data_IF_161818494541
#
_entry.id   IF_161818494541
#
_cell.length_a   1.000
_cell.length_b   1.000
_cell.length_c   1.000
_cell.angle_alpha   90.00
_cell.angle_beta   90.00
_cell.angle_gamma   90.00
#
_symmetry.space_group_name_H-M   'P 1'
#
loop_
_entity.id
_entity.type
_entity.pdbx_description
1 polymer ?
#
# COMPACT_ATOMS: atom_id res chain seq x y z
N UNK A 1 -5.58 -0.71 20.91
CA UNK A 1 -6.67 -1.00 19.18
C UNK A 1 -5.67 -1.96 18.78
N UNK A 2 -6.75 -2.88 18.41
CA UNK A 2 -5.96 -4.14 17.24
C UNK A 2 -6.81 -3.40 15.69
N UNK A 3 -6.34 -3.00 15.22
CA UNK A 3 -6.63 -2.35 13.82
C UNK A 3 -6.10 -3.70 12.89
N UNK A 4 -6.92 -4.69 12.48
CA UNK A 4 -6.70 -5.57 11.64
C UNK A 4 -7.78 -5.25 10.47
N UNK A 5 -7.10 -5.66 9.37
CA UNK A 5 -7.89 -5.88 8.07
C UNK A 5 -9.18 -6.65 7.55
N UNK A 6 -9.65 -6.60 6.70
CA UNK A 6 -11.18 -7.67 6.98
C UNK A 6 -10.48 -8.94 6.92
N UNK A 7 -11.45 -9.71 7.43
CA UNK A 7 -11.56 -11.09 7.05
C UNK A 7 -11.37 -11.89 5.88
N UNK A 8 -11.96 -11.06 4.44
CA UNK A 8 -11.73 -11.21 3.34
C UNK A 8 -10.45 -10.95 2.41
N UNK A 9 -10.11 -12.42 1.83
CA UNK A 9 -8.77 -11.61 1.32
C UNK A 9 -9.20 -11.26 -0.09
N UNK A 10 -8.48 -9.74 -0.35
CA UNK A 10 -9.28 -9.33 -1.82
C UNK A 10 -8.26 -9.83 -2.76
N UNK A 11 -8.75 -9.68 -4.07
CA UNK A 11 -8.22 -10.28 -5.22
C UNK A 11 -6.85 -9.26 -5.44
N UNK A 12 -6.06 -9.73 -6.38
CA UNK A 12 -4.98 -9.28 -6.36
C UNK A 12 -5.40 -8.15 -7.64
N UNK A 13 -5.62 -6.49 -7.85
CA UNK A 13 -6.10 -5.58 -8.59
C UNK A 13 -4.85 -5.28 -9.36
N UNK A 14 -4.99 -5.14 -10.65
CA UNK A 14 -4.43 -5.14 -12.28
C UNK A 14 -3.96 -3.87 -12.13
N UNK A 15 -2.64 -3.58 -12.76
CA UNK A 15 -1.55 -3.04 -12.96
C UNK A 15 -2.12 -2.14 -14.65
N UNK A 16 -2.43 -1.16 -14.95
CA UNK A 16 -2.77 -0.68 -15.55
C UNK A 16 -1.02 0.15 -16.71
N UNK A 17 -0.75 -0.49 -17.56
CA UNK A 17 0.42 -0.34 -18.41
C UNK A 17 0.95 1.16 -18.86
N UNK A 18 2.37 1.11 -18.90
CA UNK A 18 2.69 2.64 -18.88
C UNK A 18 2.52 3.55 -17.56
N UNK A 19 1.78 3.44 -16.54
CA UNK A 19 2.06 3.98 -15.25
C UNK A 19 3.45 3.62 -14.32
N UNK A 20 4.30 4.79 -14.42
CA UNK A 20 5.39 4.56 -14.07
C UNK A 20 5.55 4.05 -12.45
N UNK A 21 6.45 3.55 -12.28
CA UNK A 21 6.98 2.04 -11.13
C UNK A 21 8.30 3.01 -10.31
N UNK A 22 8.56 3.14 -9.06
CA UNK A 22 9.16 3.39 -8.33
C UNK A 22 10.37 2.31 -8.89
N UNK A 23 11.27 2.79 -8.93
CA UNK A 23 12.90 1.89 -8.77
C UNK A 23 12.78 1.22 -7.82
N UNK A 24 13.42 -0.03 -8.01
CA UNK A 24 14.21 -1.35 -6.85
C UNK A 24 15.01 -0.62 -6.24
N UNK A 25 14.78 -0.96 -4.89
CA UNK A 25 15.50 -1.00 -3.27
C UNK A 25 16.67 -1.54 -3.98
N UNK A 26 16.84 -2.94 -4.63
CA UNK A 26 16.97 -4.35 -3.89
C UNK A 26 17.14 -4.95 -2.54
N UNK A 27 17.40 -6.24 -2.81
CA UNK A 27 16.93 -7.25 -1.77
C UNK A 27 18.18 -7.42 -1.21
N UNK A 28 18.39 -6.77 -0.02
CA UNK A 28 19.67 -6.94 0.98
C UNK A 28 19.81 -7.34 2.08
N UNK A 29 18.58 -7.89 2.62
CA UNK A 29 18.31 -8.69 4.31
C UNK A 29 19.11 -9.43 4.25
N UNK A 30 19.75 -9.63 5.64
CA UNK A 30 19.87 -11.28 5.74
C UNK A 30 18.49 -12.24 6.28
N UNK A 31 18.42 -12.88 6.24
CA UNK A 31 17.51 -13.79 6.87
C UNK A 31 16.72 -13.61 8.05
N UNK A 32 17.26 -13.29 9.04
CA UNK A 32 16.31 -12.53 10.35
C UNK A 32 15.90 -11.37 9.92
N UNK A 33 16.53 -10.58 9.63
CA UNK A 33 16.16 -9.16 8.68
C UNK A 33 14.73 -9.82 7.63
N UNK A 34 14.86 -9.83 6.91
CA UNK A 34 13.74 -11.02 6.31
C UNK A 34 12.79 -11.31 6.71
N UNK A 35 12.79 -12.25 8.26
CA UNK A 35 11.63 -12.59 8.82
C UNK A 35 11.53 -11.77 9.57
N UNK A 36 11.89 -10.56 10.24
CA UNK A 36 11.23 -9.03 10.62
C UNK A 36 10.16 -8.20 9.68
N UNK A 37 10.69 -8.15 8.72
CA UNK A 37 9.85 -7.63 7.93
C UNK A 37 8.70 -8.21 7.00
N UNK A 38 9.14 -9.30 7.24
CA UNK A 38 7.47 -10.20 6.81
C UNK A 38 6.36 -10.36 7.95
N UNK A 39 6.95 -10.52 9.48
CA UNK A 39 6.23 -10.38 10.66
C UNK A 39 5.38 -8.82 10.68
N UNK A 40 6.41 -7.93 10.31
CA UNK A 40 6.09 -6.69 10.05
C UNK A 40 4.66 -6.30 9.71
N UNK A 41 4.90 -6.57 8.00
CA UNK A 41 3.81 -6.84 7.58
C UNK A 41 2.84 -7.31 7.67
N UNK A 42 2.65 -8.99 7.89
CA UNK A 42 1.65 -9.84 8.18
C UNK A 42 0.92 -9.20 9.76
N UNK A 43 1.09 -8.42 10.57
CA UNK A 43 1.09 -7.98 11.69
C UNK A 43 -0.53 -7.07 11.61
N UNK A 44 -0.78 -6.54 10.32
CA UNK A 44 -1.96 -5.62 9.44
C UNK A 44 -2.91 -6.70 9.17
N UNK A 45 -2.56 -8.21 8.87
CA UNK A 45 -3.26 -9.46 8.76
C UNK A 45 -4.03 -10.49 9.64
N UNK A 46 -5.48 -11.02 9.14
CA UNK A 46 -5.62 -12.10 10.04
C UNK A 46 -4.81 -13.22 9.89
N UNK A 47 -4.50 -14.06 11.18
CA UNK A 47 -3.39 -14.87 10.75
C UNK A 47 -3.71 -15.83 9.82
N UNK A 48 -5.19 -16.52 9.56
CA UNK A 48 -5.64 -17.42 8.74
C UNK A 48 -5.09 -16.96 7.12
N UNK A 49 -4.96 -16.01 7.09
CA UNK A 49 -4.26 -15.35 5.94
C UNK A 49 -2.65 -15.35 5.89
N UNK A 50 -1.97 -15.68 6.81
CA UNK A 50 -0.26 -15.47 6.43
C UNK A 50 0.28 -16.79 6.16
N UNK A 51 -0.14 -17.70 6.03
CA UNK A 51 0.31 -18.67 5.16
C UNK A 51 0.47 -18.47 3.73
N UNK A 52 -0.68 -17.95 3.18
CA UNK A 52 -1.06 -17.31 1.79
C UNK A 52 -0.25 -15.95 1.29
N UNK A 53 -0.20 -15.24 2.54
CA UNK A 53 0.76 -13.91 2.13
C UNK A 53 1.89 -13.56 2.44
N UNK A 54 2.81 -14.73 3.28
CA UNK A 54 4.14 -14.80 3.34
C UNK A 54 4.90 -14.66 2.29
N UNK A 55 4.38 -15.98 1.56
CA UNK A 55 5.30 -15.66 0.09
C UNK A 55 5.14 -14.45 -0.80
N UNK A 56 3.75 -14.49 -0.83
CA UNK A 56 4.01 -12.85 -2.14
C UNK A 56 4.18 -11.54 -1.34
N UNK A 57 4.74 -11.39 0.13
CA UNK A 57 4.98 -10.16 0.79
C UNK A 57 6.59 -10.53 0.35
N UNK A 58 7.16 -12.01 0.53
CA UNK A 58 8.49 -12.19 0.45
C UNK A 58 8.58 -11.74 -1.04
N UNK A 59 8.38 -12.35 -1.85
CA UNK A 59 8.21 -12.21 -3.28
C UNK A 59 8.32 -10.58 -4.02
N UNK A 60 7.35 -9.49 -2.94
CA UNK A 60 7.44 -8.03 -3.11
C UNK A 60 8.60 -7.44 -2.75
N UNK A 61 9.35 -8.25 -1.48
CA UNK A 61 10.33 -7.88 -0.86
C UNK A 61 11.54 -8.15 -1.47
N UNK A 62 12.03 -9.11 -2.53
CA UNK A 62 12.82 -9.26 -3.37
C UNK A 62 12.92 -9.16 -4.45
N UNK A 63 11.87 -8.77 -5.23
CA UNK A 63 11.58 -7.94 -6.23
C UNK A 63 11.92 -6.44 -6.67
N UNK A 64 11.19 -5.68 -5.34
CA UNK A 64 11.22 -4.18 -5.33
C UNK A 64 12.31 -3.68 -4.01
N UNK A 65 12.15 -4.70 -3.16
CA UNK A 65 13.40 -4.13 -1.90
C UNK A 65 12.14 -3.86 -0.85
N UNK A 66 10.73 -4.35 -0.95
CA UNK A 66 10.12 -3.42 -0.26
C UNK A 66 8.57 -4.02 -0.36
N UNK A 67 8.26 -4.49 0.75
CA UNK A 67 6.34 -4.82 0.51
C UNK A 67 5.34 -3.84 0.81
N UNK A 68 5.24 -3.69 -0.45
CA UNK A 68 4.28 -2.52 -0.62
C UNK A 68 2.38 -3.35 -0.28
N UNK A 69 2.50 -4.72 -0.55
CA UNK A 69 1.05 -4.99 -0.09
C UNK A 69 -0.06 -4.46 -1.02
N UNK A 70 0.64 -5.42 -2.18
CA UNK A 70 -0.29 -4.74 -3.47
C UNK A 70 -1.74 -4.53 -3.92
N UNK A 71 -1.79 -6.50 -3.08
CA UNK A 71 -3.09 -6.84 -2.70
C UNK A 71 -4.47 -5.96 -2.00
N UNK A 72 -3.65 -5.04 -1.20
CA UNK A 72 -4.69 -4.75 -0.74
C UNK A 72 -4.65 -2.83 -1.14
N UNK A 73 -4.08 -2.98 -2.40
CA UNK A 73 -4.52 -1.38 -2.85
C UNK A 73 -5.81 -1.19 -3.57
N UNK A 74 -6.86 -0.41 -3.70
CA UNK A 74 -8.16 -0.05 -3.94
C UNK A 74 -7.62 -0.35 -5.74
N UNK A 75 -8.48 -1.22 -6.26
CA UNK A 75 -9.00 -0.90 -7.84
C UNK A 75 -8.95 -0.08 -8.57
N UNK A 76 -8.61 0.26 -9.88
CA UNK A 76 -8.56 1.56 -10.81
C UNK A 76 -7.75 2.43 -10.22
N UNK A 77 -8.16 3.78 -10.62
CA UNK A 77 -7.06 5.18 -10.83
C UNK A 77 -8.13 5.84 -9.14
N UNK A 78 -7.14 6.14 -8.28
CA UNK A 78 -7.65 6.95 -6.97
C UNK A 78 -7.83 8.35 -7.71
N UNK A 79 -8.11 9.28 -7.17
CA UNK A 79 -8.62 10.68 -7.71
C UNK A 79 -8.96 11.14 -6.14
N UNK A 80 -8.71 12.50 -5.90
CA UNK A 80 -9.24 13.44 -4.45
C UNK A 80 -11.08 13.31 -5.32
N UNK A 81 -11.80 13.67 -4.05
CA UNK A 81 -13.48 13.33 -4.84
C UNK A 81 -14.01 14.55 -3.95
N UNK A 82 -15.07 14.96 -4.23
CA UNK A 82 -15.81 15.85 -3.24
C UNK A 82 -16.06 15.59 -2.12
N UNK A 83 -15.73 16.28 -1.08
CA UNK A 83 -15.77 16.06 0.66
C UNK A 83 -17.08 15.38 1.13
N UNK A 84 -17.91 15.58 0.24
CA UNK A 84 -19.40 14.89 0.91
C UNK A 84 -19.57 13.26 0.41
N UNK A 85 -18.64 13.28 -0.45
CA UNK A 85 -18.89 11.59 -0.80
C UNK A 85 -18.01 11.08 -0.15
N UNK A 86 -16.66 11.50 0.97
CA UNK A 86 -16.30 10.88 1.88
C UNK A 86 -17.21 10.47 3.42
N UNK A 87 -16.79 8.75 3.52
CA UNK A 87 -17.39 8.68 5.12
C UNK A 87 -16.58 8.75 6.15
N UNK A 88 -16.92 9.52 7.59
CA UNK A 88 -16.85 10.08 8.34
C UNK A 88 -17.31 10.85 9.11
N UNK A 89 -17.10 10.79 10.92
CA UNK A 89 -17.85 11.41 12.06
C UNK A 89 -17.53 12.97 11.85
N UNK A 90 -16.72 13.31 11.07
CA UNK A 90 -16.12 14.84 11.43
C UNK A 90 -15.85 15.05 9.44
N UNK A 91 -15.44 16.58 9.28
CA UNK A 91 -15.24 17.05 8.48
C UNK A 91 -14.26 17.14 8.54
N UNK A 92 -13.25 17.43 9.16
CA UNK A 92 -11.60 17.18 9.29
C UNK A 92 -11.13 15.98 9.17
N UNK A 93 -11.53 14.71 9.39
CA UNK A 93 -11.70 13.42 9.09
C UNK A 93 -11.36 13.38 7.41
N UNK A 94 -12.61 13.63 7.39
CA UNK A 94 -13.39 13.72 5.46
C UNK A 94 -12.35 14.57 4.80
N UNK A 95 -11.77 15.63 5.42
CA UNK A 95 -10.47 16.26 4.68
C UNK A 95 -9.32 15.48 4.15
N UNK A 96 -8.97 15.12 5.49
CA UNK A 96 -7.57 14.59 5.36
C UNK A 96 -7.90 13.18 4.57
N UNK A 97 -9.06 12.47 4.20
CA UNK A 97 -8.93 11.58 3.11
C UNK A 97 -9.31 11.75 1.67
N UNK A 98 -9.52 13.38 1.74
CA UNK A 98 -9.52 14.09 0.50
C UNK A 98 -7.81 14.20 -0.03
N UNK A 99 -7.39 14.76 1.32
CA UNK A 99 -5.45 14.98 0.92
C UNK A 99 -5.30 13.87 0.43
N UNK A 100 -5.19 12.60 1.53
CA UNK A 100 -4.63 11.24 1.02
C UNK A 100 -5.00 10.98 -0.49
N UNK A 101 -6.35 10.85 -0.63
CA UNK A 101 -6.40 10.46 -2.32
C UNK A 101 -5.71 11.44 -3.55
N UNK A 102 -5.83 12.70 -2.98
CA UNK A 102 -4.84 13.40 -3.75
C UNK A 102 -3.72 13.11 -3.91
N UNK A 103 -3.23 13.41 -3.02
CA UNK A 103 -1.31 12.69 -2.95
C UNK A 103 -0.83 10.97 -3.75
N UNK A 104 -2.49 10.11 -3.68
CA UNK A 104 -2.02 8.99 -4.21
C UNK A 104 -2.75 9.37 -5.61
N UNK A 105 -3.20 10.50 -6.48
CA UNK A 105 -3.93 10.64 -7.84
C UNK A 105 -2.66 10.23 -8.66
N UNK A 106 -3.45 9.58 -9.72
CA UNK A 106 -2.40 9.32 -10.53
C UNK A 106 -1.63 10.02 -12.02
N UNK A 107 -2.68 11.76 -11.93
CA UNK A 107 -2.16 12.52 -12.14
C UNK A 107 -1.34 13.18 -11.84
N UNK A 108 -1.14 13.22 -10.51
CA UNK A 108 -0.14 13.86 -9.15
C UNK A 108 0.83 13.09 -8.71
N UNK A 109 0.65 12.05 -8.56
CA UNK A 109 2.05 10.50 -7.78
C UNK A 109 3.01 10.62 -8.70
N UNK A 110 4.09 10.78 -8.02
CA UNK A 110 4.93 9.85 -8.96
C UNK A 110 5.19 8.65 -9.60
N UNK A 111 4.95 7.81 -8.35
CA UNK A 111 4.75 6.13 -8.49
C UNK A 111 3.47 6.09 -7.96
N UNK A 112 2.48 6.19 -8.19
CA UNK A 112 0.95 5.93 -7.70
C UNK A 112 1.16 4.82 -7.30
N UNK A 113 1.45 3.43 -7.80
CA UNK A 113 1.18 2.22 -7.04
C UNK A 113 2.16 2.15 -6.03
N UNK A 114 3.14 2.37 -5.61
CA UNK A 114 4.11 2.87 -4.53
C UNK A 114 4.17 4.17 -3.68
N UNK A 115 2.89 4.12 -3.76
CA UNK A 115 2.59 5.54 -2.68
C UNK A 115 3.28 6.50 -2.66
N UNK A 116 4.43 6.97 -3.71
CA UNK A 116 4.97 7.79 -3.37
C UNK A 116 4.36 8.69 -4.21
N UNK A 117 4.66 10.15 -3.74
CA UNK A 117 4.12 11.76 -4.23
C UNK A 117 5.17 12.09 -4.76
N UNK A 118 6.34 12.31 -4.75
CA UNK A 118 7.39 13.18 -5.00
C UNK A 118 8.71 12.77 -4.86
N UNK A 119 9.63 13.76 -5.07
CA UNK A 119 11.34 13.37 -4.70
C UNK A 119 11.99 12.09 -4.51
N UNK A 120 11.46 10.62 -5.51
CA UNK A 120 11.54 9.39 -5.59
C UNK A 120 10.96 8.33 -4.25
N UNK A 121 11.01 9.46 -3.10
CA UNK A 121 10.83 8.48 -2.08
C UNK A 121 9.70 8.89 -0.91
N UNK A 122 9.76 9.99 -1.38
CA UNK A 122 8.78 11.31 -0.46
C UNK A 122 7.20 10.26 -0.48
N UNK A 123 7.00 9.48 0.30
CA UNK A 123 5.48 8.42 0.10
C UNK A 123 4.48 9.01 1.82
N UNK A 124 3.44 8.59 1.07
CA UNK A 124 2.16 9.07 1.75
C UNK A 124 2.03 7.60 2.93
N UNK A 125 2.70 6.56 2.52
CA UNK A 125 2.13 5.52 3.87
C UNK A 125 3.41 4.55 3.50
N UNK A 126 4.04 3.77 4.25
CA UNK A 126 4.77 2.37 4.12
C UNK A 126 4.46 1.45 2.46
N UNK A 127 2.85 1.06 3.06
CA UNK A 127 2.23 0.24 2.15
C UNK A 127 0.72 0.36 2.14
N UNK A 128 -0.02 -0.21 1.19
CA UNK A 128 -1.43 -0.16 0.95
C UNK A 128 -1.98 -1.18 2.11
N UNK A 129 -1.77 -1.45 3.04
CA UNK A 129 -2.60 -2.04 4.75
C UNK A 129 -2.22 -0.36 5.40
N UNK A 130 -2.26 0.42 5.67
CA UNK A 130 -1.69 1.44 6.43
C UNK A 130 -2.81 2.29 5.91
#
# INVERSE_FOLDING_TARGET
MTIKLDAELPEMPEFVAGIRRAPTRGFRLTKEQTKVALKNALRYIPEEHHEKLAPEFLNELKTYGRIYGYRYRPAGKITGKPIHEYKGKCTAGKAIQVMIDNNLDFDVALYPYELVTYGETGSVCQNWMQ
#
